data_IF_896811039349
#
_entry.id   IF_896811039349
#
_cell.length_a   1.000
_cell.length_b   1.000
_cell.length_c   1.000
_cell.angle_alpha   90.00
_cell.angle_beta   90.00
_cell.angle_gamma   90.00
#
_symmetry.space_group_name_H-M   'P 1'
#
loop_
_entity.id
_entity.type
_entity.pdbx_description
1 polymer ?
#
# COMPACT_ATOMS: atom_id res chain seq x y z
N UNK A 1 -9.10 -2.52 27.26
CA UNK A 1 -9.16 -0.85 27.25
C UNK A 1 -10.82 -0.77 27.07
N UNK A 2 -11.58 -1.26 26.05
CA UNK A 2 -12.91 -1.01 26.53
C UNK A 2 -13.78 -1.65 27.15
N UNK A 3 -13.12 -2.79 27.55
CA UNK A 3 -13.26 -4.03 28.40
C UNK A 3 -13.23 -3.75 30.18
N UNK A 4 -12.57 -2.74 30.52
CA UNK A 4 -11.77 -2.68 31.23
C UNK A 4 -12.64 -0.85 32.40
N UNK A 5 -13.08 -0.95 33.48
CA UNK A 5 -13.71 0.10 34.40
C UNK A 5 -12.69 0.88 34.16
N UNK A 6 -12.59 2.34 33.62
CA UNK A 6 -11.80 3.33 34.17
C UNK A 6 -10.66 3.23 33.04
N UNK A 7 -10.57 2.25 32.11
CA UNK A 7 -9.50 1.49 31.05
C UNK A 7 -8.84 3.08 30.05
N UNK A 8 -10.22 4.08 29.81
CA UNK A 8 -9.43 5.33 28.97
C UNK A 8 -8.42 6.17 29.98
N UNK A 9 -8.86 6.49 31.61
CA UNK A 9 -8.24 7.04 32.65
C UNK A 9 -6.67 6.37 32.90
N UNK A 10 -6.88 5.25 32.89
CA UNK A 10 -5.39 4.65 33.24
C UNK A 10 -4.69 4.86 31.91
N UNK A 11 -5.03 4.60 30.47
CA UNK A 11 -4.02 5.02 29.76
C UNK A 11 -3.99 6.96 29.68
N UNK A 12 -4.75 7.40 29.77
CA UNK A 12 -4.79 9.05 29.67
C UNK A 12 -3.57 9.49 31.22
N UNK A 13 -3.81 8.72 32.08
CA UNK A 13 -2.68 8.94 32.71
C UNK A 13 -1.38 8.46 33.19
N UNK A 14 -1.61 6.97 32.21
CA UNK A 14 0.05 6.71 31.49
C UNK A 14 0.65 7.51 30.43
N UNK A 15 -0.03 7.83 29.57
CA UNK A 15 0.77 8.37 28.27
C UNK A 15 0.94 10.02 28.78
N UNK A 16 0.22 10.37 29.63
CA UNK A 16 0.24 12.01 30.54
C UNK A 16 1.38 12.05 31.53
N UNK A 17 0.83 11.55 32.53
CA UNK A 17 1.94 11.69 33.47
C UNK A 17 2.94 10.77 33.67
N UNK A 18 2.76 9.45 32.83
CA UNK A 18 4.64 8.52 33.01
C UNK A 18 5.37 8.84 31.46
N UNK A 19 4.57 8.86 30.58
CA UNK A 19 5.52 9.59 29.04
C UNK A 19 5.08 10.56 28.64
N UNK A 20 5.03 11.34 29.55
CA UNK A 20 5.10 12.80 29.76
C UNK A 20 4.64 13.15 28.38
N UNK A 21 3.55 12.69 27.20
CA UNK A 21 3.02 13.49 26.14
C UNK A 21 2.80 14.41 25.93
N UNK A 22 2.50 15.54 25.22
CA UNK A 22 1.93 16.62 25.61
C UNK A 22 0.61 16.88 24.68
N UNK A 23 0.51 15.82 23.52
CA UNK A 23 -0.67 15.64 22.74
C UNK A 23 -0.94 16.44 22.03
N UNK A 24 0.21 16.93 21.33
CA UNK A 24 0.37 18.26 20.12
C UNK A 24 0.47 17.31 18.91
N UNK A 25 0.48 16.00 18.69
CA UNK A 25 0.00 15.20 17.55
C UNK A 25 -1.30 15.32 16.46
N UNK A 26 -1.04 15.58 15.20
CA UNK A 26 -2.03 16.14 14.70
C UNK A 26 -2.07 15.68 12.90
N UNK A 27 -3.09 15.02 13.34
CA UNK A 27 -2.74 14.28 11.80
C UNK A 27 -2.60 15.00 10.01
N UNK A 28 -3.07 16.36 10.39
CA UNK A 28 -2.90 17.49 9.53
C UNK A 28 -1.89 17.66 9.27
N UNK A 29 -0.52 17.69 10.66
CA UNK A 29 0.56 17.82 10.17
C UNK A 29 1.43 17.10 9.59
N UNK A 30 1.19 15.70 10.34
CA UNK A 30 1.77 14.69 9.81
C UNK A 30 1.91 14.27 8.16
N UNK A 31 0.33 14.34 7.44
CA UNK A 31 0.45 14.62 6.17
C UNK A 31 1.30 15.28 5.45
N UNK A 32 1.20 16.74 6.13
CA UNK A 32 1.96 17.86 5.50
C UNK A 32 3.63 17.51 5.50
N UNK A 33 4.33 17.23 6.52
CA UNK A 33 5.51 16.87 6.74
C UNK A 33 5.86 15.69 6.00
N UNK A 34 4.79 14.62 5.65
CA UNK A 34 5.08 13.38 5.40
C UNK A 34 5.21 13.57 3.29
N UNK A 35 4.53 14.71 2.94
CA UNK A 35 4.42 15.21 1.56
C UNK A 35 5.87 15.51 1.01
N UNK A 36 6.63 16.69 2.41
CA UNK A 36 7.26 17.44 2.50
C UNK A 36 8.77 16.31 1.85
N UNK A 37 8.67 15.67 3.16
CA UNK A 37 9.52 14.27 3.10
C UNK A 37 9.61 13.70 2.29
N UNK A 38 8.60 12.90 1.05
CA UNK A 38 8.63 12.10 0.15
C UNK A 38 8.80 13.16 -1.00
N UNK A 39 8.78 14.03 -1.40
CA UNK A 39 9.06 15.05 -2.57
C UNK A 39 10.63 15.39 -2.38
N UNK A 40 11.24 15.71 -1.16
CA UNK A 40 12.84 15.65 -0.74
C UNK A 40 13.57 14.30 -1.24
N UNK A 41 13.11 13.48 -1.21
CA UNK A 41 13.74 12.04 -1.13
C UNK A 41 13.25 11.63 -2.56
N UNK A 42 12.46 11.81 -3.20
CA UNK A 42 12.33 11.34 -4.63
C UNK A 42 13.24 12.64 -5.59
N UNK A 43 12.59 13.64 -5.19
CA UNK A 43 13.28 14.78 -6.39
C UNK A 43 12.51 14.58 -7.46
N UNK A 44 13.84 14.40 -8.83
CA UNK A 44 13.33 14.23 -10.39
C UNK A 44 12.97 12.68 -10.37
N UNK A 45 12.97 11.96 -9.69
CA UNK A 45 12.70 10.25 -9.30
C UNK A 45 11.51 10.05 -9.77
N UNK A 46 11.41 8.73 -10.58
CA UNK A 46 10.38 7.73 -10.88
C UNK A 46 9.58 6.88 -9.47
N UNK A 47 8.45 6.94 -9.55
CA UNK A 47 8.25 6.35 -8.10
C UNK A 47 7.36 5.42 -8.48
N UNK A 48 7.28 3.67 -8.28
CA UNK A 48 6.62 2.98 -8.67
C UNK A 48 5.84 2.41 -7.09
N UNK A 49 4.45 2.54 -6.88
CA UNK A 49 3.65 1.73 -6.01
C UNK A 49 2.34 0.37 -6.47
N UNK A 50 3.06 -0.85 -5.93
CA UNK A 50 2.61 -1.69 -5.76
C UNK A 50 1.35 -1.72 -4.96
N UNK A 51 -0.20 -1.53 -5.59
CA UNK A 51 -1.48 -1.62 -5.03
C UNK A 51 -1.93 -3.23 -4.86
N UNK A 52 -1.93 -3.52 -3.30
CA UNK A 52 -2.97 -4.64 -3.07
C UNK A 52 -4.17 -4.69 -3.42
N UNK A 53 -4.89 -4.21 -2.94
CA UNK A 53 -6.41 -3.52 -2.45
C UNK A 53 -6.60 -3.28 -1.29
N UNK A 54 -5.29 -3.65 -0.49
CA UNK A 54 -5.10 -3.10 0.84
C UNK A 54 -5.64 -1.88 1.30
N UNK A 55 -5.97 -1.42 2.50
CA UNK A 55 -6.09 0.26 2.88
C UNK A 55 -4.33 0.59 3.30
N UNK A 56 -3.91 -0.22 3.37
CA UNK A 56 -2.09 0.59 3.40
C UNK A 56 -1.11 0.94 2.14
N UNK A 57 -1.96 0.24 1.39
CA UNK A 57 -1.08 0.57 -0.16
C UNK A 57 -1.88 1.55 -0.44
N UNK A 58 -3.59 1.79 -0.17
CA UNK A 58 -4.15 2.77 -0.95
C UNK A 58 -3.77 4.03 -0.23
N UNK A 59 -3.84 4.06 1.13
CA UNK A 59 -3.28 5.28 1.83
C UNK A 59 -2.11 5.77 1.13
N UNK A 60 -0.89 5.09 1.37
CA UNK A 60 0.41 4.90 0.50
C UNK A 60 0.30 5.48 -0.82
N UNK A 61 -0.37 5.10 -1.47
CA UNK A 61 -0.93 5.45 -3.12
C UNK A 61 -1.36 7.11 -2.95
N UNK A 62 -2.33 7.49 -1.95
CA UNK A 62 -3.02 8.65 -2.22
C UNK A 62 -2.07 9.73 -1.44
N UNK A 63 -1.30 9.45 -0.98
CA UNK A 63 0.11 9.98 -0.40
C UNK A 63 0.93 10.49 -0.98
N UNK A 64 1.97 9.62 -1.99
CA UNK A 64 2.24 9.06 -2.81
C UNK A 64 2.10 10.42 -4.19
N UNK A 65 1.19 10.08 -4.41
CA UNK A 65 -0.10 10.93 -5.79
C UNK A 65 -0.22 12.30 -5.13
N UNK A 66 -0.20 12.55 -3.81
CA UNK A 66 -0.60 14.34 -3.47
C UNK A 66 0.90 14.91 -3.39
N UNK A 67 2.17 14.29 -3.23
CA UNK A 67 3.47 14.50 -3.07
C UNK A 67 4.28 14.41 -4.49
N UNK A 68 4.05 13.34 -5.49
CA UNK A 68 4.95 13.60 -6.47
C UNK A 68 3.99 13.32 -7.94
N UNK A 69 2.68 13.43 -7.58
CA UNK A 69 2.15 13.41 -8.90
C UNK A 69 1.84 12.75 -9.94
N UNK A 70 2.76 12.89 -10.95
CA UNK A 70 2.86 12.07 -12.42
C UNK A 70 4.24 11.70 -12.29
N UNK A 71 5.04 11.69 -11.45
CA UNK A 71 6.14 10.70 -11.03
C UNK A 71 6.24 9.25 -10.33
N UNK A 72 4.56 9.42 -9.78
CA UNK A 72 3.92 8.22 -9.57
C UNK A 72 3.51 7.08 -10.60
N UNK A 73 4.01 5.94 -10.83
CA UNK A 73 3.16 4.62 -11.55
C UNK A 73 2.59 3.59 -10.64
N UNK A 74 1.26 3.52 -10.27
CA UNK A 74 1.00 2.59 -9.66
C UNK A 74 0.59 1.16 -10.20
N UNK A 75 0.99 0.39 -9.98
CA UNK A 75 0.26 -1.25 -10.13
C UNK A 75 -0.54 -2.49 -9.89
N UNK A 76 -1.38 -2.84 -9.71
CA UNK A 76 -1.81 -3.55 -9.52
C UNK A 76 -2.18 -4.89 -9.98
N UNK A 77 -1.74 -6.35 -9.33
CA UNK A 77 -1.50 -7.43 -10.52
C UNK A 77 -2.95 -8.33 -9.75
N UNK A 78 -3.62 -8.58 -10.96
CA UNK A 78 -4.87 -9.09 -10.97
C UNK A 78 -3.99 -10.73 -10.83
N UNK A 79 -4.20 -11.82 -9.99
CA UNK A 79 -3.42 -12.95 -9.90
C UNK A 79 -4.85 -13.95 -9.93
N UNK A 80 -6.56 -13.83 -9.97
CA UNK A 80 -6.72 -14.17 -10.26
C UNK A 80 -7.43 -15.18 -9.11
N UNK A 81 -7.16 -14.86 -7.52
CA UNK A 81 -7.45 -14.85 -6.32
C UNK A 81 -8.12 -13.98 -5.37
N UNK A 82 -8.72 -12.76 -6.14
CA UNK A 82 -8.77 -11.81 -5.41
C UNK A 82 -10.82 -11.90 -4.84
N UNK A 83 -11.17 -11.64 -4.17
CA UNK A 83 -12.20 -11.18 -4.11
C UNK A 83 -13.34 -11.10 -5.10
N UNK A 84 -14.31 -11.35 -5.08
CA UNK A 84 -15.24 -11.13 -5.99
C UNK A 84 -15.37 -9.07 -6.21
N UNK A 85 -14.71 -9.32 -7.38
CA UNK A 85 -14.71 -7.86 -8.16
C UNK A 85 -13.93 -6.74 -7.34
N UNK A 86 -12.98 -7.27 -6.58
CA UNK A 86 -12.06 -6.64 -6.07
C UNK A 86 -10.89 -5.76 -7.01
N UNK A 87 -11.08 -6.29 -8.03
CA UNK A 87 -9.77 -5.65 -9.36
C UNK A 87 -10.58 -4.98 -10.08
N UNK A 88 -12.29 -4.56 -9.98
CA UNK A 88 -12.81 -4.08 -10.36
C UNK A 88 -12.66 -2.16 -9.68
N UNK A 89 -13.43 -2.83 -8.73
CA UNK A 89 -13.39 -1.56 -7.73
C UNK A 89 -11.64 -1.14 -7.36
N UNK A 90 -10.82 -1.90 -7.25
CA UNK A 90 -9.28 -0.83 -7.24
C UNK A 90 -8.92 -0.12 -8.31
N UNK A 91 -9.54 -0.52 -9.73
CA UNK A 91 -9.58 -0.15 -10.59
C UNK A 91 -10.04 1.41 -10.64
N UNK A 92 -11.69 0.97 -10.44
CA UNK A 92 -12.79 2.28 -10.02
C UNK A 92 -12.25 3.35 -9.30
N UNK A 93 -11.53 3.27 -8.23
CA UNK A 93 -10.93 4.30 -7.18
C UNK A 93 -9.35 4.90 -7.33
N UNK A 94 -8.85 4.55 -8.28
CA UNK A 94 -7.30 4.39 -9.20
C UNK A 94 -6.86 4.61 -10.24
N UNK A 95 -7.78 3.84 -10.73
CA UNK A 95 -7.62 4.05 -12.87
C UNK A 95 -8.16 5.24 -13.17
N UNK A 96 -8.31 5.24 -14.33
CA UNK A 96 -8.23 6.45 -15.44
C UNK A 96 -10.26 6.70 -15.30
N UNK A 97 -10.34 7.54 -14.95
CA UNK A 97 -11.83 7.67 -14.35
C UNK A 97 -12.17 7.45 -13.41
N UNK A 98 -11.30 7.03 -12.38
CA UNK A 98 -11.55 6.43 -11.27
C UNK A 98 -11.55 7.86 -10.00
N UNK A 99 -11.38 8.11 -8.89
CA UNK A 99 -11.72 8.62 -7.53
C UNK A 99 -10.61 9.59 -8.00
N UNK A 100 -9.16 8.94 -8.08
CA UNK A 100 -8.18 9.54 -7.98
C UNK A 100 -6.80 9.58 -9.16
N UNK A 101 -7.79 9.40 -10.03
CA UNK A 101 -7.04 9.71 -11.66
C UNK A 101 -5.53 9.16 -11.69
N UNK A 102 -5.11 7.99 -10.84
CA UNK A 102 -3.48 8.14 -10.82
C UNK A 102 -3.38 7.28 -12.32
N UNK A 103 -1.81 7.11 -12.47
CA UNK A 103 -1.36 6.67 -13.56
C UNK A 103 -1.37 5.17 -13.15
N UNK A 104 -2.25 4.52 -13.63
CA UNK A 104 -2.71 2.86 -13.00
C UNK A 104 -2.54 2.13 -14.01
N UNK A 105 -1.85 0.93 -13.76
CA UNK A 105 -2.06 -0.45 -14.41
C UNK A 105 -2.00 -1.33 -13.79
N UNK A 106 -2.99 -2.28 -14.09
CA UNK A 106 -3.70 -3.10 -13.97
C UNK A 106 -2.91 -4.36 -14.79
N UNK A 107 -2.40 -5.30 -14.25
CA UNK A 107 -1.27 -6.42 -14.80
C UNK A 107 -2.29 -7.51 -14.56
N UNK A 108 -2.63 -8.84 -15.72
CA UNK A 108 -3.73 -10.06 -15.76
C UNK A 108 -2.17 -10.59 -15.75
N UNK A 109 -2.35 -11.46 -14.32
CA UNK A 109 -1.44 -12.32 -14.26
C UNK A 109 -2.36 -14.09 -13.95
N UNK A 110 -3.38 -13.73 -14.36
CA UNK A 110 -4.16 -15.06 -13.35
C UNK A 110 -3.71 -16.22 -14.10
N UNK A 111 -3.59 -16.66 -15.29
CA UNK A 111 -3.33 -17.56 -15.99
C UNK A 111 -1.54 -18.31 -15.64
N UNK A 112 -1.05 -16.93 -15.36
CA UNK A 112 0.45 -17.46 -14.75
C UNK A 112 0.35 -17.73 -13.19
N UNK A 113 -0.51 -17.24 -12.58
CA UNK A 113 -0.64 -17.66 -11.28
C UNK A 113 -1.12 -19.28 -11.07
N UNK A 114 -2.21 -19.60 -11.97
CA UNK A 114 -3.09 -21.08 -11.70
C UNK A 114 -2.06 -21.97 -12.20
N UNK A 115 -1.52 -21.82 -13.15
CA UNK A 115 -0.19 -22.60 -14.04
C UNK A 115 0.71 -22.95 -12.70
N UNK A 116 1.16 -22.05 -11.94
CA UNK A 116 2.13 -22.35 -10.50
C UNK A 116 1.36 -22.89 -9.53
N UNK A 117 0.23 -22.86 -9.45
CA UNK A 117 -0.46 -23.15 -8.75
C UNK A 117 -1.15 -24.47 -8.41
N UNK A 118 -1.21 -25.38 -9.69
CA UNK A 118 -2.00 -26.70 -10.27
C UNK A 118 -1.04 -27.68 -9.27
N UNK A 119 -2.09 -28.23 -9.16
CA UNK A 119 -1.74 -29.29 -7.88
C UNK A 119 -0.96 -28.75 -6.48
N UNK A 120 -0.94 -27.67 -6.23
CA UNK A 120 -0.49 -27.31 -4.90
C UNK A 120 -1.80 -27.11 -3.79
N UNK A 121 -1.87 -28.20 -2.86
CA UNK A 121 -3.06 -28.09 -2.05
C UNK A 121 -2.71 -27.43 -0.71
N UNK A 122 -1.57 -27.69 -0.19
CA UNK A 122 -0.94 -27.06 1.18
C UNK A 122 -0.80 -25.40 1.26
N UNK A 123 -1.57 -24.81 1.81
CA UNK A 123 -2.13 -23.42 2.19
C UNK A 123 -0.37 -22.83 2.22
N UNK A 124 0.94 -22.97 3.09
CA UNK A 124 2.25 -22.35 3.53
C UNK A 124 2.90 -22.41 1.44
N UNK A 125 2.50 -23.70 1.00
CA UNK A 125 3.19 -23.85 -0.45
C UNK A 125 2.15 -23.43 -1.53
N UNK A 126 1.10 -22.94 -1.61
CA UNK A 126 0.43 -21.91 -2.08
C UNK A 126 1.13 -20.40 -1.68
N UNK A 127 1.18 -19.86 -0.50
CA UNK A 127 2.06 -18.74 -0.43
C UNK A 127 3.21 -18.75 -0.78
N UNK A 128 3.72 -19.26 -0.68
CA UNK A 128 5.34 -19.43 -1.09
C UNK A 128 5.44 -19.57 -2.54
N UNK A 129 4.60 -20.61 -3.38
CA UNK A 129 4.80 -20.14 -4.93
C UNK A 129 4.40 -18.88 -5.29
N UNK A 130 3.15 -17.65 -4.39
CA UNK A 130 2.55 -16.60 -4.91
C UNK A 130 3.88 -15.75 -4.41
N UNK A 131 4.38 -15.57 -3.73
CA UNK A 131 5.80 -15.06 -3.38
C UNK A 131 6.57 -14.85 -4.09
N UNK A 132 6.86 -16.28 -4.96
CA UNK A 132 8.09 -16.55 -5.33
C UNK A 132 7.83 -16.34 -7.06
N UNK A 133 6.62 -15.83 -7.30
CA UNK A 133 5.93 -15.79 -8.91
C UNK A 133 6.78 -13.55 -8.64
N UNK A 134 7.80 -13.75 -9.42
CA UNK A 134 8.64 -12.50 -9.86
C UNK A 134 7.55 -11.55 -10.76
N UNK A 135 7.13 -10.19 -11.27
CA UNK A 135 6.56 -10.00 -12.19
C UNK A 135 7.79 -9.99 -13.40
N UNK A 136 7.47 -10.44 -14.86
CA UNK A 136 8.10 -10.42 -15.28
C UNK A 136 8.87 -8.67 -15.75
N UNK A 137 9.77 -8.36 -15.16
CA UNK A 137 10.63 -7.11 -15.56
C UNK A 137 11.77 -7.34 -16.24
N UNK A 138 11.76 -5.77 -17.27
CA UNK A 138 12.24 -5.22 -18.18
C UNK A 138 13.94 -5.11 -16.89
N UNK A 139 14.94 -5.95 -17.74
CA UNK A 139 16.61 -5.29 -17.53
C UNK A 139 16.56 -4.70 -16.16
N UNK A 140 17.94 -5.63 -16.19
CA UNK A 140 18.87 -4.53 -15.01
C UNK A 140 18.53 -3.24 -15.01
N UNK A 141 18.05 -2.21 -13.99
CA UNK A 141 18.25 -1.22 -13.53
C UNK A 141 18.33 -1.11 -11.95
N UNK A 142 18.79 -0.76 -11.69
CA UNK A 142 18.86 -0.84 -9.39
C UNK A 142 18.00 -0.15 -9.48
N UNK A 143 16.95 -1.12 -8.50
CA UNK A 143 15.45 -0.44 -8.29
C UNK A 143 15.87 0.17 -6.50
N UNK A 144 15.93 1.12 -6.00
CA UNK A 144 15.95 1.70 -4.98
C UNK A 144 14.55 1.23 -4.35
N UNK A 145 13.97 0.92 -3.51
CA UNK A 145 12.95 0.53 -2.84
C UNK A 145 12.88 1.47 -1.75
N UNK A 146 11.85 2.19 -1.19
CA UNK A 146 11.19 2.82 0.05
C UNK A 146 10.28 2.08 0.82
N UNK A 147 11.01 1.39 1.97
CA UNK A 147 10.09 0.45 2.73
C UNK A 147 9.64 1.83 3.96
#
# INVERSE_FOLDING_TARGET
VLHTQEGSKMLYNFVRGVCGCCGDWRMDNFVEEQIKAIREKVGDGKVLCALSGGVDSSVAAVLLSKAIGNQLTCVFVDHGLLRKNEGDEVEGVFGPNGQFDLNFIRVNAQERYYKKLAGVTEPEAKRKTETGIKPMGRGKKERRYVT
#
